data_IF_045957600172
#
_entry.id   IF_045957600172
#
_cell.length_a   1.000
_cell.length_b   1.000
_cell.length_c   1.000
_cell.angle_alpha   90.00
_cell.angle_beta   90.00
_cell.angle_gamma   90.00
#
_symmetry.space_group_name_H-M   'P 1'
#
loop_
_entity.id
_entity.type
_entity.pdbx_description
1 polymer ?
#
# COMPACT_ATOMS: atom_id res chain seq x y z
N UNK A 1 11.04 8.35 -8.96
CA UNK A 1 10.69 7.61 -9.89
C UNK A 1 12.44 6.91 -10.69
N UNK A 2 12.54 5.24 -10.52
CA UNK A 2 13.33 4.63 -11.02
C UNK A 2 14.33 4.84 -12.11
N UNK A 3 15.69 5.33 -12.10
CA UNK A 3 16.39 5.61 -13.29
C UNK A 3 16.23 4.53 -14.27
N UNK A 4 16.23 3.33 -14.15
CA UNK A 4 15.94 2.30 -15.28
C UNK A 4 14.53 2.42 -16.00
N UNK A 5 13.44 2.93 -15.22
CA UNK A 5 11.96 3.15 -15.66
C UNK A 5 12.71 4.36 -16.64
N UNK A 6 12.74 5.64 -15.95
CA UNK A 6 12.51 6.47 -16.66
C UNK A 6 12.48 7.05 -18.24
N UNK A 7 13.32 6.35 -18.89
CA UNK A 7 13.12 6.34 -20.27
C UNK A 7 11.98 5.50 -20.62
N UNK A 8 10.97 4.51 -20.26
CA UNK A 8 10.03 3.97 -21.08
C UNK A 8 9.32 4.91 -21.17
N UNK A 9 8.58 4.30 -22.20
CA UNK A 9 7.32 5.05 -22.93
C UNK A 9 6.72 4.58 -22.77
N UNK A 10 5.96 3.29 -22.35
CA UNK A 10 5.24 2.14 -22.16
C UNK A 10 4.73 2.25 -20.78
N UNK A 11 3.71 2.27 -20.47
CA UNK A 11 3.48 2.10 -18.78
C UNK A 11 3.68 0.64 -18.18
N UNK A 12 3.60 -0.47 -18.81
CA UNK A 12 4.19 -1.42 -18.94
C UNK A 12 5.56 -1.72 -19.14
N UNK A 13 6.44 -1.11 -19.66
CA UNK A 13 7.85 -1.03 -19.39
C UNK A 13 8.35 -0.22 -18.27
N UNK A 14 7.66 1.12 -17.98
CA UNK A 14 7.27 1.39 -16.70
C UNK A 14 8.21 0.27 -15.22
N UNK A 15 6.45 -0.01 -15.31
CA UNK A 15 6.33 -1.17 -14.23
C UNK A 15 7.06 -1.84 -14.24
N UNK A 16 8.07 -2.81 -15.16
CA UNK A 16 8.90 -3.87 -15.40
C UNK A 16 10.04 -3.01 -14.78
N UNK A 17 10.57 -1.60 -14.96
CA UNK A 17 11.77 -1.01 -15.24
C UNK A 17 11.68 -0.49 -13.28
N UNK A 18 10.34 -0.05 -12.96
CA UNK A 18 10.45 0.10 -11.66
C UNK A 18 11.03 -1.24 -10.26
N UNK A 19 9.93 -2.40 -10.53
CA UNK A 19 10.16 -4.15 -10.30
C UNK A 19 11.76 -4.13 -10.56
N UNK A 20 12.30 -4.27 -11.47
CA UNK A 20 13.98 -4.15 -11.72
C UNK A 20 14.44 -3.30 -10.65
N UNK A 21 14.74 -2.10 -10.75
CA UNK A 21 15.02 -1.09 -9.66
C UNK A 21 15.04 -1.02 -8.75
N UNK A 22 13.59 -1.61 -7.69
CA UNK A 22 13.60 -2.12 -6.98
C UNK A 22 14.62 -4.03 -6.36
N UNK A 23 14.15 -4.59 -6.87
CA UNK A 23 15.21 -5.38 -6.96
C UNK A 23 16.67 -5.01 -6.67
N UNK A 24 16.92 -4.44 -7.83
CA UNK A 24 18.53 -3.69 -6.95
C UNK A 24 18.59 -3.37 -5.85
N UNK A 25 17.65 -2.49 -5.33
CA UNK A 25 17.98 -1.59 -3.85
C UNK A 25 17.89 -2.32 -2.59
N UNK A 26 16.97 -3.32 -3.07
CA UNK A 26 16.90 -4.45 -1.97
C UNK A 26 17.94 -5.51 -2.04
N UNK A 27 18.73 -5.94 -3.04
CA UNK A 27 19.74 -6.23 -2.97
C UNK A 27 20.56 -5.40 -2.14
N UNK A 28 21.26 -3.94 -2.23
CA UNK A 28 21.78 -3.21 -1.96
C UNK A 28 21.86 -3.39 -0.44
N UNK A 29 20.81 -3.28 0.08
CA UNK A 29 20.19 -3.21 1.15
C UNK A 29 20.89 -3.89 1.91
N UNK A 30 20.42 -5.12 1.34
CA UNK A 30 20.72 -6.60 2.08
C UNK A 30 21.83 -7.33 1.97
N UNK A 31 23.00 -6.84 1.37
CA UNK A 31 24.18 -6.73 1.17
C UNK A 31 24.97 -5.70 1.98
N UNK A 32 24.44 -4.27 2.44
CA UNK A 32 25.38 -3.51 2.96
C UNK A 32 23.86 -3.10 4.20
N UNK A 33 23.59 -3.33 5.19
CA UNK A 33 21.88 -3.31 5.95
C UNK A 33 22.22 -1.90 6.82
N UNK A 34 23.52 -1.49 6.85
CA UNK A 34 23.82 -0.43 7.71
C UNK A 34 24.44 0.44 7.04
N UNK A 35 24.39 0.82 5.62
CA UNK A 35 24.78 1.97 4.78
C UNK A 35 23.44 2.78 4.83
N UNK A 36 23.35 4.43 5.18
CA UNK A 36 22.10 5.04 5.56
C UNK A 36 21.92 5.34 4.04
N UNK A 37 22.63 5.28 3.18
CA UNK A 37 22.99 6.21 1.79
C UNK A 37 21.69 5.24 0.87
N UNK A 38 22.19 3.68 1.05
CA UNK A 38 21.49 2.99 -0.13
C UNK A 38 19.63 3.12 0.62
N UNK A 39 19.57 2.90 2.12
CA UNK A 39 18.57 2.92 2.86
C UNK A 39 17.81 4.07 2.26
N UNK A 40 18.28 5.36 2.45
CA UNK A 40 17.75 6.85 1.95
C UNK A 40 16.85 6.44 0.33
N UNK A 41 17.57 5.77 -0.62
CA UNK A 41 17.16 5.57 -1.53
C UNK A 41 16.50 4.76 -2.34
N UNK A 42 16.80 3.72 -1.43
CA UNK A 42 15.37 2.52 -1.17
C UNK A 42 14.04 3.38 -0.80
N UNK A 43 14.08 3.96 0.48
CA UNK A 43 12.84 4.76 1.37
C UNK A 43 12.22 5.63 -0.16
N UNK A 44 12.99 6.50 -0.01
CA UNK A 44 12.82 7.32 -1.29
C UNK A 44 12.50 7.37 -2.85
N UNK A 45 12.45 5.60 -3.23
CA UNK A 45 11.98 5.40 -4.50
C UNK A 45 10.91 4.58 -4.03
N UNK A 46 11.11 4.26 -2.92
CA UNK A 46 9.75 3.25 -2.85
C UNK A 46 8.36 4.32 -2.83
N UNK A 47 8.84 5.53 -1.40
CA UNK A 47 7.49 6.18 -1.04
C UNK A 47 6.74 6.87 -2.35
N UNK A 48 7.85 6.84 -3.73
CA UNK A 48 7.39 7.79 -4.79
C UNK A 48 6.46 6.55 -5.23
N UNK A 49 6.33 5.39 -5.23
CA UNK A 49 5.63 4.17 -5.64
C UNK A 49 3.71 3.87 -5.44
N UNK A 50 2.82 3.52 -6.16
CA UNK A 50 1.90 3.55 -5.62
C UNK A 50 1.82 2.62 -5.01
N UNK A 51 0.65 3.06 -3.86
CA UNK A 51 0.67 1.31 -2.52
C UNK A 51 -0.12 0.70 -3.29
N UNK A 52 -1.35 0.58 -3.94
CA UNK A 52 -1.84 -0.39 -4.34
C UNK A 52 -1.44 -1.67 -5.63
N UNK A 53 -0.17 -1.27 -5.97
CA UNK A 53 0.69 -1.76 -6.81
C UNK A 53 1.63 -2.39 -6.37
N UNK A 54 2.57 -2.01 -5.84
CA UNK A 54 3.77 -2.26 -5.01
C UNK A 54 3.52 -2.82 -4.01
N UNK A 55 2.75 -2.44 -2.65
CA UNK A 55 2.84 -2.58 -1.38
C UNK A 55 4.26 -2.45 -0.78
N UNK A 56 4.27 -1.09 -0.73
CA UNK A 56 6.42 -0.72 0.00
C UNK A 56 6.49 -0.12 0.98
N UNK A 57 4.82 0.07 1.54
CA UNK A 57 4.77 1.14 2.87
C UNK A 57 5.67 0.13 3.74
N UNK A 58 5.62 -0.95 4.34
CA UNK A 58 6.40 -1.58 5.34
C UNK A 58 8.23 -0.94 5.04
N UNK A 59 8.39 -1.06 3.75
CA UNK A 59 9.64 -0.93 3.72
C UNK A 59 10.21 0.26 3.32
N UNK A 60 9.58 1.43 3.37
CA UNK A 60 9.53 2.93 3.75
C UNK A 60 9.45 2.81 4.99
N UNK A 61 8.19 2.50 6.01
CA UNK A 61 8.71 2.65 7.23
C UNK A 61 10.11 2.29 7.83
N UNK A 62 10.47 1.18 7.37
CA UNK A 62 12.09 0.48 7.95
C UNK A 62 12.85 1.40 7.42
N UNK A 63 13.09 1.53 6.55
CA UNK A 63 14.23 2.60 5.69
C UNK A 63 13.99 3.74 6.45
N UNK A 64 13.19 4.66 6.72
CA UNK A 64 12.69 5.96 7.46
C UNK A 64 12.95 6.30 8.83
N UNK A 65 12.50 4.88 9.54
CA UNK A 65 13.10 4.76 11.07
C UNK A 65 14.14 4.39 11.02
N UNK A 66 14.61 3.38 10.66
CA UNK A 66 16.38 3.58 10.57
C UNK A 66 16.73 4.84 10.56
N UNK A 67 16.83 5.37 9.28
CA UNK A 67 17.40 6.78 8.93
C UNK A 67 16.66 7.93 9.93
N UNK A 68 15.75 8.21 9.84
CA UNK A 68 15.63 9.00 11.39
C UNK A 68 16.11 8.90 13.17
N UNK A 69 16.39 7.26 13.26
CA UNK A 69 16.77 6.88 14.81
C UNK A 69 18.64 7.51 14.69
N UNK A 70 19.20 7.00 13.20
CA UNK A 70 20.06 6.88 13.29
C UNK A 70 20.82 8.52 13.48
N UNK A 71 19.87 9.56 12.61
CA UNK A 71 20.34 10.77 12.65
C UNK A 71 19.92 11.39 14.23
N UNK A 72 18.99 10.66 14.93
CA UNK A 72 18.90 11.17 16.57
C UNK A 72 20.20 10.94 17.46
N UNK A 73 21.42 9.74 16.82
CA UNK A 73 22.17 9.09 17.80
C UNK A 73 23.52 9.64 17.00
N UNK A 74 23.48 9.66 16.13
CA UNK A 74 24.82 10.29 14.91
C UNK A 74 24.65 11.40 14.53
N UNK A 75 24.81 12.75 14.69
CA UNK A 75 24.81 13.95 14.07
C UNK A 75 25.77 13.79 13.03
N UNK A 76 25.07 14.17 11.85
CA UNK A 76 25.29 14.76 10.71
C UNK A 76 25.54 13.98 9.44
N UNK A 77 23.98 13.12 9.14
CA UNK A 77 24.35 12.11 7.92
C UNK A 77 23.24 13.08 6.80
N UNK A 78 22.44 13.31 7.51
CA UNK A 78 20.80 14.26 7.14
C UNK A 78 21.24 16.06 7.15
N UNK A 79 20.92 16.74 5.76
CA UNK A 79 20.34 18.10 6.51
C UNK A 79 19.22 18.13 7.05
N UNK A 80 18.69 18.92 8.10
CA UNK A 80 17.70 19.10 8.66
C UNK A 80 16.46 19.26 7.81
N UNK A 81 16.90 19.42 6.38
CA UNK A 81 15.53 19.49 5.86
C UNK A 81 15.00 18.70 5.46
N UNK A 82 16.44 17.44 4.91
CA UNK A 82 16.08 16.03 4.72
C UNK A 82 15.54 15.05 6.04
N UNK A 83 15.69 15.67 7.02
CA UNK A 83 15.61 15.14 8.19
C UNK A 83 13.78 15.56 8.82
N UNK A 84 13.97 16.57 8.23
CA UNK A 84 12.33 16.73 8.62
C UNK A 84 11.35 16.23 7.17
N UNK A 85 11.79 16.22 6.46
CA UNK A 85 10.72 15.96 5.26
C UNK A 85 10.84 13.92 5.36
N UNK A 86 12.01 13.50 5.93
CA UNK A 86 11.56 11.83 6.19
C UNK A 86 10.27 11.78 7.18
N UNK A 87 10.29 12.94 8.48
CA UNK A 87 9.38 12.14 9.30
C UNK A 87 7.86 12.47 8.71
N UNK A 88 7.94 13.82 7.99
CA UNK A 88 6.71 13.72 7.42
C UNK A 88 5.64 13.03 6.10
N UNK A 89 7.01 12.61 5.22
CA UNK A 89 6.83 11.32 4.63
C UNK A 89 6.60 10.23 4.97
N UNK A 90 7.15 9.95 6.45
CA UNK A 90 6.27 8.63 7.00
C UNK A 90 5.13 8.88 8.03
N UNK A 91 4.94 10.04 8.05
CA UNK A 91 3.39 10.38 8.71
C UNK A 91 2.54 10.17 7.42
N UNK A 92 2.80 10.47 6.05
CA UNK A 92 1.78 10.06 4.99
C UNK A 92 1.95 8.63 4.65
N UNK A 93 3.16 7.94 4.72
CA UNK A 93 2.99 6.64 4.76
C UNK A 93 2.15 5.82 5.61
N UNK A 94 2.13 6.37 6.85
CA UNK A 94 1.44 5.88 7.93
C UNK A 94 -0.31 5.91 7.55
N UNK A 95 -0.78 7.05 7.20
CA UNK A 95 -1.89 7.59 6.98
C UNK A 95 -2.56 6.83 5.71
N UNK A 96 -1.25 6.48 4.35
CA UNK A 96 -1.55 5.38 3.05
C UNK A 96 -2.67 4.05 3.59
N UNK A 97 -1.87 3.24 4.88
CA UNK A 97 -2.14 2.36 5.37
C UNK A 97 -3.09 2.19 6.54
N UNK A 98 -3.84 3.51 6.91
CA UNK A 98 -4.86 3.16 7.79
C UNK A 98 -4.16 3.58 9.59
N UNK A 99 -2.95 3.38 9.28
CA UNK A 99 -2.62 3.68 10.82
C UNK A 99 -2.73 5.05 11.29
N UNK A 100 -3.47 5.56 11.08
CA UNK A 100 -3.78 7.08 11.46
C UNK A 100 -3.07 7.66 12.99
N UNK A 101 -3.16 6.85 14.10
CA UNK A 101 -2.21 7.27 15.20
C UNK A 101 -0.89 7.37 14.83
N UNK A 102 -0.21 6.46 14.55
CA UNK A 102 0.78 6.47 13.67
C UNK A 102 1.35 7.97 12.94
N UNK A 103 0.41 8.36 12.49
CA UNK A 103 0.60 9.36 11.43
C UNK A 103 0.36 10.66 12.21
N UNK A 104 -0.38 10.79 13.26
CA UNK A 104 -0.70 11.54 13.67
C UNK A 104 1.09 12.22 14.70
N UNK A 105 1.00 10.99 15.27
CA UNK A 105 2.84 11.03 16.04
C UNK A 105 3.68 11.79 15.10
N UNK A 106 4.40 11.69 14.16
CA UNK A 106 5.13 11.81 13.42
C UNK A 106 4.73 13.60 12.86
N UNK A 107 3.70 14.10 12.39
CA UNK A 107 3.33 15.17 12.43
C UNK A 107 3.68 16.32 13.33
N UNK A 108 3.01 15.81 14.57
CA UNK A 108 2.95 16.56 16.14
C UNK A 108 4.08 16.84 16.42
N UNK A 109 5.31 15.48 16.12
CA UNK A 109 6.64 15.49 16.50
C UNK A 109 7.50 16.99 15.42
N UNK A 110 6.94 17.34 14.43
CA UNK A 110 7.27 18.11 13.57
C UNK A 110 6.42 19.81 14.07
N UNK A 111 5.48 19.52 15.19
CA UNK A 111 5.34 20.86 14.83
C UNK A 111 6.23 21.60 16.21
N UNK A 112 7.04 21.10 16.40
CA UNK A 112 7.95 21.03 17.74
C UNK A 112 9.41 21.28 17.33
N UNK A 113 9.53 21.15 16.22
CA UNK A 113 10.87 21.08 15.67
C UNK A 113 11.17 22.17 14.33
N UNK A 114 9.70 22.65 14.00
CA UNK A 114 10.35 23.61 12.87
C UNK A 114 9.35 25.01 13.27
N UNK A 115 10.07 26.36 12.84
CA UNK A 115 9.41 27.44 12.99
C UNK A 115 8.49 28.36 11.95
N UNK A 116 8.62 27.13 10.63
CA UNK A 116 7.86 27.79 9.20
C UNK A 116 6.60 27.66 9.46
N UNK A 117 6.13 28.68 9.67
CA UNK A 117 4.70 29.15 9.33
C UNK A 117 4.10 28.39 8.30
N UNK A 118 4.73 28.26 7.01
CA UNK A 118 3.90 27.72 6.06
C UNK A 118 3.64 25.92 6.09
N UNK A 119 4.79 25.17 6.62
CA UNK A 119 5.30 24.55 7.08
C UNK A 119 3.65 23.54 7.95
N UNK A 120 4.22 24.69 9.44
CA UNK A 120 2.99 24.57 10.46
C UNK A 120 1.65 24.41 9.88
N UNK A 121 1.30 24.99 9.24
CA UNK A 121 0.00 25.33 8.47
C UNK A 121 -0.65 23.96 8.17
N UNK A 122 0.52 23.48 7.12
CA UNK A 122 0.33 22.03 6.26
C UNK A 122 0.37 20.78 7.49
N UNK A 123 0.94 21.16 8.43
CA UNK A 123 0.71 20.06 9.49
C UNK A 123 -0.44 20.03 10.26
N UNK A 124 -0.94 21.34 10.56
CA UNK A 124 -2.41 21.48 10.99
C UNK A 124 -3.55 20.53 10.08
N UNK A 125 -3.12 20.88 8.55
CA UNK A 125 -4.05 20.67 7.75
C UNK A 125 -4.25 18.96 7.88
N UNK A 126 -3.10 18.63 8.03
CA UNK A 126 -2.75 17.01 7.83
C UNK A 126 -3.72 16.50 9.35
N UNK A 127 -2.94 16.95 10.45
CA UNK A 127 -3.70 16.35 11.45
C UNK A 127 -5.01 16.67 11.87
N UNK A 128 -5.76 17.43 11.39
CA UNK A 128 -7.20 17.73 11.35
C UNK A 128 -7.55 16.97 10.07
N UNK A 129 -7.13 16.17 8.89
CA UNK A 129 -7.92 15.02 8.47
C UNK A 129 -7.69 14.18 8.81
N UNK A 130 -6.88 13.72 9.97
CA UNK A 130 -7.14 12.42 10.74
C UNK A 130 -8.00 12.76 11.79
N UNK A 131 -8.44 14.10 12.41
CA UNK A 131 -9.67 13.93 13.36
C UNK A 131 -11.31 12.89 13.23
N UNK A 132 -11.88 12.23 14.13
CA UNK A 132 -12.81 11.05 14.01
C UNK A 132 -12.40 10.22 13.73
N UNK A 133 -11.08 9.93 12.84
CA UNK A 133 -11.02 8.85 12.40
C UNK A 133 -10.62 7.53 13.39
N UNK A 134 -10.40 6.43 13.31
CA UNK A 134 -9.84 5.57 14.07
C UNK A 134 -8.44 5.30 14.23
N UNK A 135 -7.52 4.72 15.18
CA UNK A 135 -6.08 4.70 15.36
C UNK A 135 -5.73 4.11 14.27
N UNK A 136 -6.46 2.78 14.08
CA UNK A 136 -6.45 2.09 12.65
C UNK A 136 -7.34 1.73 11.97
N UNK A 137 -7.56 1.92 10.52
CA UNK A 137 -8.12 1.80 9.65
C UNK A 137 -7.83 0.21 8.87
N UNK A 138 -8.82 -0.43 8.72
CA UNK A 138 -8.56 -1.34 7.42
C UNK A 138 -8.94 -0.84 5.96
N UNK A 139 -7.65 -0.36 5.37
CA UNK A 139 -7.71 -0.18 3.84
C UNK A 139 -8.36 -1.05 3.24
N UNK A 140 -9.14 -1.57 2.46
CA UNK A 140 -9.83 -2.42 1.39
C UNK A 140 -8.98 -2.26 0.43
N UNK A 141 -7.53 -3.09 -0.01
CA UNK A 141 -6.70 -2.55 -1.79
C UNK A 141 -8.01 -3.55 -2.35
N UNK A 142 -8.60 -3.26 -3.48
CA UNK A 142 -8.68 -4.06 -3.91
C UNK A 142 -8.10 -4.71 -4.82
N UNK A 143 -8.64 -6.17 -4.65
CA UNK A 143 -7.22 -6.98 -5.39
C UNK A 143 -8.03 -7.10 -6.83
N UNK A 144 -7.18 -6.48 -7.42
CA UNK A 144 -7.09 -6.77 -9.27
C UNK A 144 -8.40 -6.46 -9.77
N UNK A 145 -8.05 -6.19 -11.45
CA UNK A 145 -9.58 -5.56 -11.68
C UNK A 145 -10.56 -7.35 -11.97
N UNK A 146 -10.24 -8.23 -11.91
CA UNK A 146 -10.57 -9.47 -11.74
C UNK A 146 -12.44 -9.20 -10.63
N UNK A 147 -12.31 -8.06 -9.12
CA UNK A 147 -13.33 -8.20 -8.44
C UNK A 147 -14.24 -7.54 -9.18
N UNK A 148 -14.12 -6.20 -9.65
CA UNK A 148 -14.99 -5.54 -10.34
C UNK A 148 -16.26 -6.26 -11.32
N UNK A 149 -15.11 -7.34 -12.34
CA UNK A 149 -16.31 -7.76 -12.90
C UNK A 149 -17.61 -8.97 -12.46
N UNK A 150 -16.58 -9.29 -11.45
CA UNK A 150 -17.64 -10.21 -10.85
C UNK A 150 -18.90 -9.83 -10.04
N UNK A 151 -18.40 -8.53 -9.36
CA UNK A 151 -19.98 -7.53 -8.67
C UNK A 151 -20.81 -6.90 -9.61
N UNK A 152 -20.63 -7.02 -11.04
CA UNK A 152 -21.26 -6.52 -11.90
C UNK A 152 -22.42 -7.26 -12.52
N UNK A 153 -22.01 -8.89 -12.43
CA UNK A 153 -22.78 -9.85 -13.66
C UNK A 153 -23.72 -10.40 -12.23
N UNK A 154 -23.70 -9.95 -10.77
CA UNK A 154 -24.78 -10.39 -9.83
C UNK A 154 -26.12 -9.48 -9.55
N UNK A 155 -25.79 -8.45 -10.28
CA UNK A 155 -26.70 -6.80 -9.79
C UNK A 155 -27.85 -7.10 -10.93
N UNK A 156 -28.16 -7.79 -11.90
CA UNK A 156 -29.07 -7.86 -13.26
C UNK A 156 -30.07 -9.25 -13.77
N UNK A 157 -29.42 -10.00 -13.18
CA UNK A 157 -29.77 -11.72 -12.98
C UNK A 157 -30.28 -12.09 -11.56
N UNK A 158 -30.64 -11.18 -10.73
CA UNK A 158 -31.04 -11.65 -9.36
C UNK A 158 -32.86 -12.31 -9.08
N UNK A 159 -33.01 -12.35 -10.07
CA UNK A 159 -34.47 -12.84 -10.07
C UNK A 159 -34.46 -13.83 -11.55
N UNK A 160 -33.19 -14.42 -11.95
CA UNK A 160 -32.98 -15.51 -13.39
C UNK A 160 -32.30 -16.34 -12.83
N UNK A 161 -31.62 -16.50 -12.07
CA UNK A 161 -31.17 -17.51 -11.13
C UNK A 161 -31.72 -18.51 -10.12
N UNK A 162 -32.47 -17.83 -9.83
CA UNK A 162 -33.40 -18.48 -8.80
C UNK A 162 -34.36 -19.88 -9.31
N UNK A 163 -34.77 -19.34 -10.87
CA UNK A 163 -35.74 -20.32 -11.17
C UNK A 163 -34.58 -21.38 -12.39
N UNK A 164 -33.22 -21.18 -12.17
CA UNK A 164 -32.95 -22.49 -13.04
C UNK A 164 -32.48 -22.99 -11.92
N UNK A 165 -32.10 -22.46 -10.94
CA UNK A 165 -32.21 -23.38 -9.92
C UNK A 165 -33.17 -24.13 -9.33
N UNK A 166 -34.14 -23.75 -9.34
CA UNK A 166 -35.31 -24.81 -8.89
C UNK A 166 -35.80 -25.42 -9.68
N UNK A 167 -35.20 -25.39 -11.30
CA UNK A 167 -35.36 -26.56 -12.41
C UNK A 167 -34.37 -28.04 -12.04
N UNK A 168 -33.85 -27.30 -11.89
CA UNK A 168 -32.64 -28.78 -11.29
C UNK A 168 -32.69 -29.29 -10.65
N UNK A 169 -33.45 -28.80 -9.17
CA UNK A 169 -33.87 -29.31 -8.21
C UNK A 169 -35.03 -30.61 -8.40
N UNK A 170 -36.39 -30.25 -9.31
CA UNK A 170 -36.91 -31.05 -9.97
C UNK A 170 -36.74 -32.35 -10.86
N UNK A 171 -35.56 -32.18 -10.97
CA UNK A 171 -35.25 -32.98 -12.54
C UNK A 171 -34.37 -34.22 -11.73
N UNK A 172 -33.98 -34.19 -10.11
CA UNK A 172 -32.85 -34.51 -9.34
C UNK A 172 -33.53 -35.61 -8.42
N UNK A 173 -34.62 -36.38 -8.66
CA UNK A 173 -35.35 -37.72 -8.06
C UNK A 173 -36.71 -37.62 -8.11
N UNK A 174 -37.60 -39.43 -8.66
CA UNK A 174 -37.11 -40.33 -7.86
C UNK A 174 -36.87 -41.67 -8.88
N UNK A 175 -35.57 -42.03 -9.52
CA UNK A 175 -35.67 -43.40 -10.15
C UNK A 175 -34.45 -44.43 -9.41
N UNK A 176 -35.02 -44.91 -8.25
CA UNK A 176 -34.79 -46.14 -7.95
C UNK A 176 -35.81 -46.81 -7.34
N UNK A 177 -36.85 -47.87 -8.59
CA UNK A 177 -37.14 -48.93 -8.14
C UNK A 177 -37.23 -50.00 -9.28
N UNK A 178 -37.29 -50.95 -8.86
CA UNK A 178 -38.00 -52.29 -9.80
C UNK A 178 -36.51 -52.37 -10.99
N UNK A 179 -36.01 -53.38 -10.49
CA UNK A 179 -36.14 -54.73 -10.59
C UNK A 179 -36.60 -55.60 -11.69
N UNK A 180 -35.80 -56.47 -12.35
CA UNK A 180 -36.54 -57.80 -12.92
C UNK A 180 -36.98 -57.60 -14.12
N UNK A 181 -36.07 -58.56 -14.79
CA UNK A 181 -36.49 -60.23 -15.90
C UNK A 181 -35.53 -59.88 -16.87
N UNK A 182 -35.45 -60.58 -16.96
CA UNK A 182 -35.16 -62.03 -18.05
C UNK A 182 -35.04 -61.92 -19.79
N UNK A 183 -34.64 -62.36 -20.75
CA UNK A 183 -34.10 -63.53 -21.07
C UNK A 183 -32.96 -63.84 -21.92
#
# INVERSE_FOLDING_TARGET
MMLIARDKTSPLGRLRGAKAGLKILDEAVSAAPQDSRIRLLRGRASYRLPEQHFQLAQTVIEDYTFLIDREMHEEGFLETENYLQLIYELGEVYCRIGRNQAAAMCWKRLMNETQNPHFLHLLKLKLKSLEGKPAVEHILIPESLTSNLLRRTVRAAGSEILSWAEQQKKEETPRKLNQKKKR
#
